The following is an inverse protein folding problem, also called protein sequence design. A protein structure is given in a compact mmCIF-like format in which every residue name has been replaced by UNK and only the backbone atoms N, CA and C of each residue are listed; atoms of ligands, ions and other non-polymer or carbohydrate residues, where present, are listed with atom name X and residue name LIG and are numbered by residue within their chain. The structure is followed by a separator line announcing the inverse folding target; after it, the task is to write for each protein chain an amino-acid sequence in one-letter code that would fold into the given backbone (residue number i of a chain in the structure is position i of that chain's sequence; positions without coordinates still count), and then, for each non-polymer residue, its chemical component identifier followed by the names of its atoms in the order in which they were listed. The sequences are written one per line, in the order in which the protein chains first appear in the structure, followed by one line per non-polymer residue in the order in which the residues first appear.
data_IF_886525878189
#
_entry.id   IF_886525878189
#
_cell.length_a   1.000
_cell.length_b   1.000
_cell.length_c   1.000
_cell.angle_alpha   90.00
_cell.angle_beta   90.00
_cell.angle_gamma   90.00
#
_symmetry.space_group_name_H-M   'P 1'
#
loop_
_entity.id
_entity.type
_entity.pdbx_description
1 polymer ?
#
# COMPACT_ATOMS: atom_id res chain seq x y z
N UNK A 1 28.55 -16.68 4.35
CA UNK A 1 28.30 -15.19 5.28
C UNK A 1 28.62 -16.81 6.30
N UNK A 2 29.22 -16.82 7.05
CA UNK A 2 29.74 -17.78 8.56
C UNK A 2 29.00 -16.84 9.38
N UNK A 3 27.77 -17.67 9.95
CA UNK A 3 26.74 -17.72 11.05
C UNK A 3 28.12 -17.43 12.24
N UNK A 4 28.02 -16.75 13.31
CA UNK A 4 28.73 -16.40 14.42
C UNK A 4 27.51 -16.96 15.71
N UNK A 5 27.91 -17.91 15.85
CA UNK A 5 27.44 -18.52 16.92
C UNK A 5 27.63 -18.37 18.21
N UNK A 6 27.55 -17.52 19.05
CA UNK A 6 28.15 -17.77 20.53
C UNK A 6 27.07 -18.94 21.37
N UNK A 7 28.32 -19.32 21.87
CA UNK A 7 28.13 -20.70 22.31
C UNK A 7 27.97 -20.24 24.06
N UNK A 8 27.66 -21.67 24.77
CA UNK A 8 27.16 -21.60 26.09
C UNK A 8 28.47 -21.21 27.18
N UNK A 9 29.68 -21.78 26.36
CA UNK A 9 30.76 -21.35 26.90
C UNK A 9 31.39 -20.02 26.64
N UNK A 10 30.89 -19.50 25.95
CA UNK A 10 30.79 -17.40 25.59
C UNK A 10 29.50 -17.04 26.42
N UNK A 11 28.58 -16.75 26.87
CA UNK A 11 27.79 -16.80 28.24
C UNK A 11 28.74 -16.96 29.32
N UNK A 12 29.51 -18.05 29.60
CA UNK A 12 29.79 -18.05 31.18
C UNK A 12 31.41 -17.56 31.22
N UNK A 13 32.22 -16.93 29.81
CA UNK A 13 32.96 -16.12 30.17
C UNK A 13 33.10 -14.58 30.34
N UNK A 14 31.59 -14.24 29.79
CA UNK A 14 30.96 -12.80 29.54
C UNK A 14 30.66 -12.67 31.57
N UNK A 15 30.14 -13.60 32.24
CA UNK A 15 29.87 -13.60 33.25
C UNK A 15 31.13 -13.35 34.32
N UNK A 16 31.72 -14.14 34.35
CA UNK A 16 33.11 -14.17 34.92
C UNK A 16 34.22 -12.89 34.72
N UNK A 17 33.66 -12.13 33.48
CA UNK A 17 34.05 -11.03 33.44
C UNK A 17 33.68 -10.32 34.34
N UNK A 18 32.05 -10.00 34.46
CA UNK A 18 31.41 -8.82 35.48
C UNK A 18 30.39 -7.71 34.51
N UNK A 19 30.67 -8.54 33.17
CA UNK A 19 30.29 -7.87 32.10
C UNK A 19 28.61 -8.42 31.74
N UNK A 20 27.74 -7.32 32.71
CA UNK A 20 25.95 -7.63 32.59
C UNK A 20 25.91 -6.92 30.72
N UNK A 21 25.88 -8.19 30.16
CA UNK A 21 25.40 -7.91 28.48
C UNK A 21 24.13 -7.48 28.77
N UNK A 22 24.11 -6.01 28.82
CA UNK A 22 22.72 -5.24 28.17
C UNK A 22 22.49 -5.55 27.04
N UNK A 23 21.85 -6.22 26.90
CA UNK A 23 21.14 -6.76 25.12
C UNK A 23 20.19 -5.02 25.11
N UNK A 24 21.06 -4.02 24.59
CA UNK A 24 20.54 -2.97 24.54
C UNK A 24 20.20 -3.35 23.02
N UNK A 25 18.61 -3.25 22.88
CA UNK A 25 17.81 -3.26 22.16
C UNK A 25 17.98 -2.39 20.78
N UNK A 26 18.31 -2.92 19.93
CA UNK A 26 19.14 -1.98 18.93
C UNK A 26 17.72 -2.06 18.26
N UNK A 27 16.79 -2.32 18.47
CA UNK A 27 15.24 -2.22 17.56
C UNK A 27 14.85 -0.68 18.28
N UNK A 28 15.17 0.42 18.07
CA UNK A 28 14.61 1.67 17.48
C UNK A 28 13.40 1.67 17.85
N UNK A 29 12.96 0.84 16.19
CA UNK A 29 11.99 0.75 15.32
C UNK A 29 11.21 -0.72 15.39
N UNK A 30 9.87 -0.50 15.30
CA UNK A 30 8.95 -1.71 14.93
C UNK A 30 8.92 -2.41 13.53
N UNK A 31 9.17 -3.57 13.33
CA UNK A 31 8.74 -4.11 12.07
C UNK A 31 7.77 -3.22 10.58
N UNK A 32 6.30 -2.86 12.06
CA UNK A 32 5.97 -1.74 11.26
C UNK A 32 5.96 -0.52 11.14
N UNK A 33 7.25 0.27 11.58
CA UNK A 33 7.49 1.40 11.80
C UNK A 33 8.45 1.54 10.67
N UNK A 34 9.11 0.38 10.22
CA UNK A 34 10.25 0.71 9.01
C UNK A 34 9.28 0.83 7.68
N UNK A 35 8.47 -0.55 7.96
CA UNK A 35 7.49 -0.74 6.39
C UNK A 35 6.98 0.81 6.26
N UNK A 36 6.47 1.68 7.03
CA UNK A 36 5.78 3.00 7.09
C UNK A 36 6.86 4.36 6.98
N UNK A 37 7.94 3.79 7.25
CA UNK A 37 9.05 5.00 6.51
C UNK A 37 9.42 4.40 5.37
N UNK A 38 10.11 3.29 4.93
CA UNK A 38 10.15 2.66 3.61
C UNK A 38 9.41 3.44 2.23
N UNK A 39 7.72 2.75 2.75
CA UNK A 39 7.21 3.73 2.20
C UNK A 39 6.78 5.17 2.07
N UNK A 40 7.47 6.01 2.67
CA UNK A 40 7.16 7.56 2.81
C UNK A 40 8.42 7.72 1.77
N UNK A 41 9.25 7.09 1.70
CA UNK A 41 10.69 7.63 1.42
C UNK A 41 10.42 7.18 0.41
N UNK A 42 9.57 6.33 -0.48
CA UNK A 42 9.49 6.01 -1.74
C UNK A 42 8.32 7.49 -2.51
N UNK A 43 7.35 8.11 -1.29
CA UNK A 43 6.99 9.24 -2.01
C UNK A 43 7.45 10.26 -1.74
N UNK A 44 8.67 10.52 -0.63
CA UNK A 44 9.64 11.86 -1.18
C UNK A 44 10.45 11.74 -2.10
N UNK A 45 11.01 10.24 -2.65
CA UNK A 45 11.64 10.17 -4.14
C UNK A 45 10.98 10.26 -5.06
N UNK A 46 9.51 9.90 -5.29
CA UNK A 46 8.54 10.85 -6.37
C UNK A 46 8.25 12.11 -6.60
N UNK A 47 8.38 12.87 -5.11
CA UNK A 47 7.96 14.32 -4.89
C UNK A 47 9.66 14.80 -5.57
N UNK A 48 10.48 14.33 -5.44
CA UNK A 48 12.07 14.88 -5.28
C UNK A 48 12.25 14.76 -7.40
N UNK A 49 11.47 13.52 -7.96
CA UNK A 49 11.64 13.43 -8.98
C UNK A 49 10.89 14.62 -9.97
N UNK A 50 9.80 14.44 -9.57
CA UNK A 50 8.49 14.68 -10.45
C UNK A 50 7.63 16.21 -9.81
N UNK A 51 8.16 16.75 -8.58
CA UNK A 51 8.43 18.03 -8.04
C UNK A 51 6.73 18.29 -7.91
N UNK A 52 6.19 17.54 -7.28
CA UNK A 52 4.92 17.13 -7.12
C UNK A 52 4.16 16.59 -6.34
N UNK A 53 3.28 16.62 -5.58
CA UNK A 53 2.95 14.72 -4.73
C UNK A 53 2.38 14.56 -5.45
N UNK A 54 2.26 13.22 -4.96
CA UNK A 54 1.13 12.15 -5.97
C UNK A 54 -0.08 12.09 -5.99
N UNK A 55 -1.08 11.91 -6.83
CA UNK A 55 -2.32 12.37 -6.92
C UNK A 55 -3.48 11.15 -7.29
N UNK A 56 -4.64 11.03 -7.25
CA UNK A 56 -5.35 10.14 -7.83
C UNK A 56 -5.66 10.55 -9.18
N UNK A 57 -5.85 9.59 -10.15
CA UNK A 57 -6.23 9.71 -11.74
C UNK A 57 -6.01 8.09 -12.15
N UNK A 58 -7.24 7.95 -12.99
CA UNK A 58 -7.25 7.09 -13.77
C UNK A 58 -5.57 6.85 -15.18
N UNK A 59 -5.43 8.05 -15.77
CA UNK A 59 -4.31 8.87 -16.85
C UNK A 59 -3.15 9.18 -15.79
N UNK A 60 -2.90 8.21 -14.85
CA UNK A 60 -1.62 8.52 -13.99
C UNK A 60 -1.50 7.05 -13.83
N UNK A 61 0.03 7.21 -13.49
CA UNK A 61 0.86 5.80 -13.63
C UNK A 61 0.20 5.10 -12.26
N UNK A 62 0.45 3.96 -12.16
CA UNK A 62 0.50 2.99 -11.11
C UNK A 62 0.68 3.02 -10.06
N UNK A 63 2.21 3.34 -9.91
CA UNK A 63 2.77 3.69 -9.11
C UNK A 63 2.38 5.15 -8.53
N UNK A 64 1.67 5.99 -9.47
CA UNK A 64 1.31 7.45 -8.51
C UNK A 64 0.13 7.50 -7.71
N UNK A 65 -0.77 6.43 -8.70
CA UNK A 65 -2.29 6.27 -7.79
C UNK A 65 -1.87 5.22 -6.16
N UNK A 66 -0.79 4.32 -6.38
CA UNK A 66 -0.33 3.36 -5.21
C UNK A 66 -0.07 4.43 -4.11
N UNK A 67 1.11 5.50 -4.24
CA UNK A 67 1.47 6.43 -3.70
C UNK A 67 0.82 7.44 -3.06
N UNK A 68 -0.30 7.69 -4.06
CA UNK A 68 -1.35 8.60 -3.44
C UNK A 68 -2.55 8.20 -2.58
N UNK A 69 -2.89 6.86 -2.83
CA UNK A 69 -3.69 5.87 -1.65
C UNK A 69 -2.61 6.32 -0.38
N UNK A 70 -1.21 5.59 -0.42
CA UNK A 70 -0.29 5.81 0.61
C UNK A 70 0.13 6.74 1.54
N UNK A 71 -0.33 7.82 0.92
CA UNK A 71 -0.12 9.19 1.50
C UNK A 71 -1.43 9.62 2.08
N UNK A 72 -2.31 9.68 1.51
CA UNK A 72 -3.70 9.12 2.22
C UNK A 72 -3.82 8.67 3.39
N UNK A 73 -3.77 7.78 3.86
CA UNK A 73 -3.37 6.65 4.76
C UNK A 73 -2.35 6.93 5.96
N UNK A 74 -1.55 7.82 5.81
CA UNK A 74 -0.52 8.24 6.48
C UNK A 74 -1.08 9.50 7.17
N UNK A 75 -2.00 10.43 6.26
CA UNK A 75 -2.50 11.91 6.63
C UNK A 75 -3.66 11.13 8.06
N UNK A 76 -4.51 9.92 7.51
CA UNK A 76 -5.69 9.80 8.39
C UNK A 76 -4.92 8.93 9.52
N UNK A 77 -3.98 8.54 9.72
CA UNK A 77 -3.31 8.01 10.71
C UNK A 77 -2.30 9.00 11.62
N UNK A 78 -3.01 9.19 12.94
CA UNK A 78 -2.04 9.90 13.96
C UNK A 78 -0.61 9.11 14.06
N UNK A 79 -0.75 7.79 14.21
CA UNK A 79 0.43 6.55 14.72
C UNK A 79 1.36 7.10 13.51
N UNK A 80 0.60 7.36 11.89
CA UNK A 80 1.87 7.30 10.77
C UNK A 80 2.28 8.49 10.85
N UNK A 81 1.40 9.77 11.17
CA UNK A 81 2.06 10.94 11.26
C UNK A 81 3.26 11.42 12.06
N UNK A 82 3.09 10.74 13.55
CA UNK A 82 3.77 10.98 14.58
C UNK A 82 5.39 9.94 13.91
N UNK A 83 5.40 9.11 13.72
CA UNK A 83 6.28 8.11 12.99
C UNK A 83 6.99 8.74 11.79
N UNK A 84 6.49 9.98 11.39
CA UNK A 84 6.99 10.19 10.11
C UNK A 84 7.20 11.70 9.96
N UNK A 85 6.88 12.71 11.32
CA UNK A 85 7.24 13.55 11.43
C UNK A 85 8.53 14.00 11.76
N UNK A 86 9.34 13.65 12.31
CA UNK A 86 11.18 13.84 11.61
C UNK A 86 11.38 14.13 10.08
N UNK A 87 10.82 13.12 9.47
CA UNK A 87 10.96 12.81 8.05
C UNK A 87 10.69 13.42 6.76
N UNK A 88 9.38 14.28 7.32
CA UNK A 88 8.60 14.79 6.50
C UNK A 88 9.40 16.41 5.89
N UNK A 89 10.46 16.52 4.99
CA UNK A 89 11.00 17.36 4.84
C UNK A 89 10.07 17.85 3.53
N UNK A 90 9.54 17.90 3.11
CA UNK A 90 9.25 18.45 1.65
C UNK A 90 7.53 19.23 2.87
N UNK A 91 7.23 18.89 3.63
CA UNK A 91 5.68 19.25 4.04
C UNK A 91 4.58 18.10 3.58
N UNK A 92 4.88 16.82 3.26
CA UNK A 92 4.21 16.06 2.12
C UNK A 92 2.44 16.15 3.37
N UNK A 93 2.64 15.50 4.53
CA UNK A 93 1.80 15.29 5.77
C UNK A 93 1.18 16.32 5.90
N UNK A 94 1.44 17.43 5.61
CA UNK A 94 0.69 18.86 6.35
C UNK A 94 -0.65 19.25 5.09
N UNK A 95 -0.56 18.70 4.25
CA UNK A 95 -1.49 19.15 3.32
C UNK A 95 -2.86 18.25 3.59
N UNK A 96 -3.98 18.95 3.70
CA UNK A 96 -5.39 18.00 3.88
C UNK A 96 -4.91 17.33 2.90
N UNK A 97 -5.70 15.89 3.56
CA UNK A 97 -6.04 15.11 2.48
C UNK A 97 -7.08 15.60 1.12
N UNK A 98 -6.66 15.44 0.07
CA UNK A 98 -7.26 16.43 -1.08
C UNK A 98 -8.42 15.48 -0.72
N UNK A 99 -9.71 15.48 -0.44
CA UNK A 99 -10.34 15.10 0.17
C UNK A 99 -11.10 14.52 -1.60
N UNK A 100 -11.07 13.28 -2.25
CA UNK A 100 -12.25 12.85 -2.75
C UNK A 100 -13.15 12.34 -2.23
N UNK A 101 -13.85 13.67 -2.04
CA UNK A 101 -15.15 13.56 -1.69
C UNK A 101 -15.52 12.88 -2.61
N UNK A 102 -15.92 11.78 -3.03
CA UNK A 102 -16.13 10.77 -3.96
C UNK A 102 -17.52 11.18 -4.20
N UNK A 103 -17.43 11.91 -4.91
CA UNK A 103 -19.14 12.35 -5.53
C UNK A 103 -19.96 11.93 -5.76
N UNK A 104 -19.58 10.29 -5.62
CA UNK A 104 -19.97 9.11 -5.64
C UNK A 104 -20.83 8.57 -4.51
N UNK A 105 -20.42 8.98 -3.15
CA UNK A 105 -21.38 8.85 -1.98
C UNK A 105 -22.52 9.31 -1.76
N UNK A 106 -22.89 10.60 -2.75
CA UNK A 106 -23.79 11.22 -2.72
C UNK A 106 -24.45 11.00 -3.65
N UNK A 107 -24.10 9.97 -4.95
CA UNK A 107 -24.65 9.36 -6.17
C UNK A 107 -26.00 8.59 -5.75
N UNK A 108 -27.35 8.59 -6.29
CA UNK A 108 -28.42 7.60 -5.86
C UNK A 108 -27.77 6.42 -6.71
N UNK A 109 -27.71 5.07 -6.10
CA UNK A 109 -27.51 4.17 -6.47
C UNK A 109 -29.03 3.12 -7.80
N UNK A 110 -29.60 4.09 -7.70
CA UNK A 110 -30.75 3.49 -8.59
C UNK A 110 -30.50 4.14 -9.87
N UNK A 111 -30.19 5.72 -9.83
CA UNK A 111 -29.91 6.15 -11.17
C UNK A 111 -28.34 5.70 -11.70
N UNK A 112 -27.76 5.11 -11.15
CA UNK A 112 -26.16 4.18 -11.46
C UNK A 112 -26.84 2.93 -11.93
N UNK A 113 -27.79 2.35 -11.52
CA UNK A 113 -28.14 1.20 -12.32
C UNK A 113 -28.94 1.09 -13.37
N UNK A 114 -29.61 2.33 -13.70
CA UNK A 114 -30.16 3.04 -15.44
C UNK A 114 -29.28 3.34 -16.17
N UNK A 115 -28.18 3.96 -15.78
CA UNK A 115 -27.24 4.57 -16.69
C UNK A 115 -26.64 2.98 -17.19
N UNK A 116 -26.10 2.18 -16.33
CA UNK A 116 -25.25 0.91 -16.98
C UNK A 116 -26.21 -0.04 -17.45
N UNK A 117 -27.84 0.28 -17.77
CA UNK A 117 -28.46 -0.71 -18.52
C UNK A 117 -28.82 -1.43 -17.77
N UNK A 118 -28.32 -2.02 -16.48
CA UNK A 118 -28.55 -3.23 -15.75
C UNK A 118 -30.25 -3.63 -15.28
N UNK A 119 -31.01 -2.35 -15.25
CA UNK A 119 -32.03 -2.75 -15.10
C UNK A 119 -32.91 -3.32 -16.63
N UNK A 120 -32.75 -2.74 -17.64
CA UNK A 120 -33.07 -3.75 -18.91
C UNK A 120 -32.70 -5.03 -19.13
N UNK A 121 -33.42 -5.99 -18.59
CA UNK A 121 -33.45 -7.29 -19.42
C UNK A 121 -34.10 -7.57 -20.62
N UNK A 122 -33.11 -7.19 -21.24
CA UNK A 122 -32.59 -7.52 -22.81
C UNK A 122 -32.10 -8.64 -23.28
N UNK A 123 -32.63 -8.99 -24.50
CA UNK A 123 -31.52 -10.18 -24.82
C UNK A 123 -30.05 -10.33 -24.67
N UNK A 124 -29.27 -9.60 -24.39
CA UNK A 124 -27.84 -9.84 -24.15
C UNK A 124 -27.96 -9.53 -22.54
N UNK A 125 -28.79 -10.07 -21.59
CA UNK A 125 -28.58 -10.11 -20.30
C UNK A 125 -27.62 -11.04 -20.02
N UNK A 126 -26.77 -10.96 -18.72
CA UNK A 126 -25.51 -11.63 -18.71
C UNK A 126 -25.45 -12.63 -17.78
N UNK A 127 -26.76 -12.55 -17.27
CA UNK A 127 -27.32 -13.72 -16.31
C UNK A 127 -28.04 -14.52 -17.18
N UNK A 128 -27.99 -14.57 -18.36
CA UNK A 128 -28.32 -15.67 -19.73
C UNK A 128 -27.23 -16.69 -19.80
N UNK A 129 -26.76 -17.53 -19.45
CA UNK A 129 -25.75 -18.96 -19.62
C UNK A 129 -26.20 -19.02 -20.82
N UNK A 130 -25.53 -18.75 -22.44
CA UNK A 130 -25.09 -19.13 -23.43
C UNK A 130 -24.32 -20.39 -23.88
N UNK A 131 -24.91 -21.62 -23.98
CA UNK A 131 -24.07 -22.64 -24.36
C UNK A 131 -23.29 -22.89 -25.74
N UNK A 132 -22.35 -21.93 -25.90
CA UNK A 132 -21.80 -21.80 -27.28
C UNK A 132 -20.60 -23.49 -27.54
N UNK A 133 -21.07 -24.64 -28.23
CA UNK A 133 -20.21 -25.70 -28.68
C UNK A 133 -19.00 -25.62 -29.69
N UNK A 134 -17.86 -25.53 -28.82
CA UNK A 134 -16.70 -25.16 -29.97
C UNK A 134 -16.70 -26.76 -31.00
N UNK A 135 -17.00 -26.41 -32.26
CA UNK A 135 -16.69 -27.27 -33.53
C UNK A 135 -15.28 -27.81 -32.98
N UNK A 136 -15.49 -29.34 -32.78
CA UNK A 136 -14.57 -30.13 -33.08
C UNK A 136 -13.68 -30.28 -34.41
N UNK A 137 -12.36 -29.50 -34.59
CA UNK A 137 -11.90 -29.79 -35.64
C UNK A 137 -11.53 -31.21 -35.96
N UNK A 138 -11.92 -32.36 -37.10
CA UNK A 138 -11.94 -33.01 -37.48
C UNK A 138 -10.02 -33.15 -37.77
N UNK A 139 -9.28 -33.74 -36.54
CA UNK A 139 -7.80 -34.10 -37.78
C UNK A 139 -8.17 -34.96 -38.10
N UNK A 140 -8.61 -34.89 -40.03
CA UNK A 140 -8.03 -35.95 -40.51
C UNK A 140 -6.88 -36.44 -40.67
N UNK A 141 -6.77 -37.84 -40.49
CA UNK A 141 -5.49 -39.13 -40.84
C UNK A 141 -4.34 -38.26 -41.85
#
# INVERSE_FOLDING_TARGET
MAKVSFTDEDDALLAELGVEVEVKNTGSRTPREERIIAGFEDIEWFYEQLGRAPAHGEDRDIFERLYAVRLDKIRASEECRAVLADKDKHGLLTGEPTAVVSDLDNLDDDVLLSELGVLDTGENDITKLTYITIPRRNQSC
#
